data_IF_245412238044
#
_entry.id   IF_245412238044
#
_cell.length_a   1.000
_cell.length_b   1.000
_cell.length_c   1.000
_cell.angle_alpha   90.00
_cell.angle_beta   90.00
_cell.angle_gamma   90.00
#
_symmetry.space_group_name_H-M   'P 1'
#
loop_
_entity.id
_entity.type
_entity.pdbx_description
1 polymer ?
#
# COMPACT_ATOMS: atom_id res chain seq x y z
N UNK A 1 28.22 -13.06 -6.47
CA UNK A 1 27.90 -11.90 -5.42
C UNK A 1 26.60 -12.57 -5.10
N UNK A 2 26.45 -12.94 -3.18
CA UNK A 2 25.49 -13.09 -2.57
C UNK A 2 24.84 -12.14 -2.20
N UNK A 3 23.34 -11.69 -2.46
CA UNK A 3 22.64 -10.50 -2.15
C UNK A 3 22.26 -10.64 -0.85
N UNK A 4 22.11 -9.66 0.15
CA UNK A 4 21.98 -10.05 1.65
C UNK A 4 20.39 -10.03 1.72
N UNK A 5 19.83 -10.28 2.50
CA UNK A 5 18.37 -10.44 3.06
C UNK A 5 17.56 -9.09 3.16
N UNK A 6 18.17 -7.79 3.23
CA UNK A 6 17.96 -6.72 3.22
C UNK A 6 17.45 -6.19 1.94
N UNK A 7 18.94 -6.65 0.96
CA UNK A 7 18.54 -6.38 -0.33
C UNK A 7 17.57 -6.70 -1.13
N UNK A 8 17.19 -7.96 -1.07
CA UNK A 8 16.12 -9.09 -1.48
C UNK A 8 14.92 -8.41 -0.83
N UNK A 9 15.01 -8.23 0.45
CA UNK A 9 13.31 -7.66 0.64
C UNK A 9 12.82 -6.76 0.24
N UNK A 10 13.93 -5.19 0.12
CA UNK A 10 13.90 -4.31 0.00
C UNK A 10 13.42 -4.30 -1.60
N UNK A 11 13.91 -4.87 -2.49
CA UNK A 11 13.52 -4.92 -4.14
C UNK A 11 12.44 -5.67 -4.16
N UNK A 12 11.98 -6.94 -3.35
CA UNK A 12 10.39 -7.38 -3.42
C UNK A 12 9.26 -5.97 -3.09
N UNK A 13 9.51 -5.49 -2.04
CA UNK A 13 8.83 -4.42 -1.86
C UNK A 13 8.32 -3.13 -2.94
N UNK A 14 9.84 -2.62 -3.28
CA UNK A 14 9.70 -1.73 -4.32
C UNK A 14 9.52 -2.08 -5.97
N UNK A 15 9.83 -3.76 -6.14
CA UNK A 15 8.96 -4.20 -7.22
C UNK A 15 7.20 -4.48 -6.94
N UNK A 16 6.90 -4.29 -6.40
CA UNK A 16 5.76 -4.73 -5.84
C UNK A 16 4.72 -3.63 -6.03
N UNK A 17 5.38 -2.67 -4.98
CA UNK A 17 4.88 -0.95 -5.38
C UNK A 17 4.83 -0.36 -7.18
N UNK A 18 5.94 -0.81 -7.45
CA UNK A 18 6.41 0.09 -9.16
C UNK A 18 5.49 -0.71 -10.34
N UNK A 19 5.23 -2.34 -9.71
CA UNK A 19 3.78 -3.12 -10.60
C UNK A 19 2.80 -2.18 -10.37
N UNK A 20 2.15 -2.21 -9.08
CA UNK A 20 0.85 -1.43 -9.13
C UNK A 20 0.36 -0.23 -9.51
N UNK A 21 1.86 1.11 -9.31
CA UNK A 21 1.53 2.34 -10.32
C UNK A 21 1.22 1.94 -11.69
N UNK A 22 2.43 1.22 -12.45
CA UNK A 22 2.49 0.69 -13.76
C UNK A 22 1.36 -0.11 -14.61
N UNK A 23 0.54 -0.61 -13.55
CA UNK A 23 -0.56 -1.19 -14.16
C UNK A 23 -2.12 -0.13 -14.15
N UNK A 24 -1.68 0.46 -13.23
CA UNK A 24 -2.86 1.59 -12.75
C UNK A 24 -2.72 2.66 -14.19
N UNK A 25 -1.58 3.15 -14.00
CA UNK A 25 -1.20 4.14 -14.97
C UNK A 25 -1.46 4.17 -16.93
N UNK A 26 -1.64 2.82 -16.56
CA UNK A 26 -2.44 2.16 -18.04
C UNK A 26 -4.07 2.68 -18.40
N UNK A 27 -4.48 2.70 -17.54
CA UNK A 27 -5.42 2.75 -17.23
C UNK A 27 -6.55 4.38 -17.19
N UNK A 28 -7.65 4.35 -17.95
CA UNK A 28 -8.02 5.94 -17.91
C UNK A 28 -9.12 6.02 -16.51
N UNK A 29 -9.59 7.09 -15.67
CA UNK A 29 -10.25 7.08 -14.96
C UNK A 29 -11.18 6.58 -14.87
N UNK A 30 -12.60 6.15 -15.50
CA UNK A 30 -13.20 5.61 -15.94
C UNK A 30 -13.13 4.01 -15.52
N UNK A 31 -11.76 3.99 -16.22
CA UNK A 31 -11.62 2.06 -16.35
C UNK A 31 -10.96 1.87 -14.63
N UNK A 32 -10.31 2.92 -14.20
CA UNK A 32 -9.85 2.74 -12.46
C UNK A 32 -11.31 2.46 -11.60
N UNK A 33 -12.02 3.18 -12.25
CA UNK A 33 -13.67 3.31 -11.13
C UNK A 33 -14.45 2.39 -11.38
N UNK A 34 -14.30 1.50 -12.75
CA UNK A 34 -14.82 0.49 -13.27
C UNK A 34 -14.98 -0.86 -12.02
N UNK A 35 -16.52 -1.32 -12.07
CA UNK A 35 -16.51 -2.54 -11.27
C UNK A 35 -17.45 -3.69 -12.10
N UNK A 36 -16.66 -4.79 -11.77
CA UNK A 36 -17.59 -6.20 -12.53
C UNK A 36 -18.49 -6.59 -11.76
N UNK A 37 -18.91 -6.08 -10.41
CA UNK A 37 -19.73 -6.45 -9.68
C UNK A 37 -19.74 -5.52 -8.29
N UNK A 38 -20.99 -5.81 -7.35
CA UNK A 38 -21.37 -5.34 -6.43
C UNK A 38 -20.11 -5.56 -5.65
N UNK A 39 -19.84 -7.22 -5.38
CA UNK A 39 -18.99 -7.55 -4.35
C UNK A 39 -17.34 -7.42 -5.16
N UNK A 40 -17.23 -7.02 -6.17
CA UNK A 40 -15.62 -6.07 -6.21
C UNK A 40 -15.20 -5.02 -6.19
N UNK A 41 -14.82 -4.61 -5.64
CA UNK A 41 -13.65 -3.03 -5.32
C UNK A 41 -13.14 -2.78 -6.55
N UNK A 42 -13.17 -1.80 -7.03
CA UNK A 42 -12.76 -1.17 -8.67
C UNK A 42 -10.70 -0.87 -8.22
N UNK A 43 -10.15 -0.95 -9.37
CA UNK A 43 -9.29 -0.97 -8.98
C UNK A 43 -8.39 0.42 -8.56
N UNK A 44 -9.02 1.31 -8.34
CA UNK A 44 -9.07 3.07 -7.97
C UNK A 44 -8.96 2.04 -6.48
N UNK A 45 -10.10 1.65 -5.99
CA UNK A 45 -9.81 1.05 -4.54
C UNK A 45 -8.93 0.22 -4.03
N UNK A 46 -8.23 -0.66 -5.02
CA UNK A 46 -7.51 -1.07 -4.50
C UNK A 46 -5.93 -0.49 -4.57
N UNK A 47 -5.91 0.26 -5.24
CA UNK A 47 -4.47 1.39 -5.38
C UNK A 47 -4.53 2.16 -4.37
N UNK A 48 -6.09 2.88 -4.02
CA UNK A 48 -6.01 3.75 -2.58
C UNK A 48 -5.87 2.79 -1.70
N UNK A 49 -6.25 1.77 -0.95
CA UNK A 49 -6.15 0.80 -0.33
C UNK A 49 -4.25 0.56 0.07
N UNK A 50 -3.62 -0.26 -0.95
CA UNK A 50 -2.58 -0.47 -0.75
C UNK A 50 -1.37 0.88 -0.49
N UNK A 51 -1.95 1.93 -1.01
CA UNK A 51 -1.51 3.34 -0.99
C UNK A 51 -1.16 3.69 0.99
N UNK A 52 -2.47 3.38 1.47
CA UNK A 52 -3.13 3.63 2.50
C UNK A 52 -2.04 2.48 3.70
N UNK A 53 -2.14 1.34 3.28
CA UNK A 53 -1.48 0.35 3.94
C UNK A 53 0.11 0.85 3.93
N UNK A 54 0.83 1.21 2.76
CA UNK A 54 2.07 1.76 2.82
C UNK A 54 2.35 2.77 3.50
N UNK A 55 1.50 3.92 3.34
CA UNK A 55 1.21 5.06 4.67
C UNK A 55 1.80 5.06 5.84
N UNK A 56 0.61 3.61 6.18
CA UNK A 56 0.52 3.13 7.80
C UNK A 56 1.58 2.75 7.69
N UNK A 57 2.16 1.32 7.07
CA UNK A 57 4.16 1.23 7.33
C UNK A 57 5.13 1.78 7.45
N UNK A 58 5.43 3.28 6.74
CA UNK A 58 6.41 4.14 6.94
C UNK A 58 6.14 5.00 8.03
N UNK A 59 4.32 5.50 8.50
CA UNK A 59 4.72 5.76 9.61
C UNK A 59 4.85 5.09 11.26
N UNK A 60 4.73 3.99 10.80
CA UNK A 60 5.10 2.61 11.98
C UNK A 60 6.54 2.33 12.09
N UNK A 61 7.05 2.29 11.15
CA UNK A 61 8.41 1.32 11.20
C UNK A 61 9.24 1.93 12.12
N UNK A 62 9.21 3.50 12.49
CA UNK A 62 10.19 4.53 13.26
C UNK A 62 9.69 3.59 14.64
N UNK A 63 8.86 3.53 15.14
CA UNK A 63 8.35 2.75 15.82
C UNK A 63 8.56 1.14 16.54
N UNK A 64 9.13 0.55 15.98
CA UNK A 64 9.18 -0.88 15.46
C UNK A 64 10.75 -1.36 16.52
N UNK A 65 11.57 -0.65 16.38
CA UNK A 65 12.60 -0.70 17.34
C UNK A 65 13.24 0.66 17.28
N UNK A 66 13.70 0.90 18.71
CA UNK A 66 14.91 2.37 19.43
C UNK A 66 15.58 3.05 17.92
N UNK A 67 16.33 2.22 17.26
CA UNK A 67 17.20 2.63 16.16
C UNK A 67 16.36 2.66 14.89
N UNK A 68 15.67 2.13 14.61
CA UNK A 68 14.84 2.92 13.59
C UNK A 68 14.03 3.80 13.68
N UNK A 69 13.62 4.33 14.74
CA UNK A 69 13.06 5.54 15.37
C UNK A 69 14.23 6.40 15.24
N UNK A 70 15.47 6.15 15.83
CA UNK A 70 17.38 7.16 15.48
C UNK A 70 17.10 7.44 14.06
N UNK A 71 17.09 6.50 12.95
CA UNK A 71 17.42 6.22 11.61
C UNK A 71 16.46 7.49 10.86
N UNK A 72 14.97 7.11 11.64
CA UNK A 72 14.02 7.83 10.52
C UNK A 72 13.53 8.67 11.42
N UNK A 73 13.04 8.97 12.14
CA UNK A 73 12.59 9.89 13.01
C UNK A 73 11.14 9.70 13.34
N UNK A 74 10.35 10.57 14.07
CA UNK A 74 8.74 10.02 14.24
C UNK A 74 8.52 10.06 12.59
N UNK A 75 7.17 9.12 12.71
CA UNK A 75 6.83 8.48 11.61
C UNK A 75 5.34 9.11 11.58
N UNK A 76 4.77 9.89 10.46
CA UNK A 76 3.67 10.59 10.71
C UNK A 76 2.77 10.08 8.75
N UNK A 77 1.57 9.46 8.76
CA UNK A 77 0.71 9.71 7.86
C UNK A 77 0.78 11.09 6.96
N UNK A 78 1.43 10.63 5.69
CA UNK A 78 0.71 11.50 4.04
C UNK A 78 0.07 11.80 4.38
N UNK A 79 -0.84 10.78 4.32
CA UNK A 79 -2.43 10.95 4.61
C UNK A 79 -3.08 12.07 5.64
N UNK A 80 -2.62 12.17 6.92
CA UNK A 80 -3.01 12.81 7.91
C UNK A 80 -2.09 14.68 7.55
N UNK A 81 -1.13 14.07 7.10
CA UNK A 81 -0.11 15.51 7.01
C UNK A 81 -0.57 16.52 6.18
N UNK A 82 -1.26 15.87 5.02
CA UNK A 82 -1.96 16.52 3.70
C UNK A 82 -3.87 16.86 3.90
N UNK A 83 -4.10 16.22 5.26
CA UNK A 83 -5.54 16.04 5.26
C UNK A 83 -6.48 15.64 3.73
N UNK A 84 -5.84 14.63 3.36
CA UNK A 84 -6.32 13.87 2.62
C UNK A 84 -7.81 13.20 2.52
N UNK A 85 -8.19 12.91 3.70
CA UNK A 85 -9.14 12.62 4.38
C UNK A 85 -10.37 13.62 4.20
N UNK A 86 -10.43 15.08 4.74
CA UNK A 86 -10.84 16.43 4.15
C UNK A 86 -11.01 16.73 2.44
N UNK A 87 -9.78 16.75 2.30
CA UNK A 87 -9.95 17.13 0.49
C UNK A 87 -11.11 16.14 -0.22
N UNK A 88 -10.75 14.53 0.04
CA UNK A 88 -10.99 14.30 -0.81
C UNK A 88 -12.90 13.38 -0.21
N UNK A 89 -12.96 14.18 1.00
CA UNK A 89 -14.50 14.28 0.98
C UNK A 89 -14.67 13.16 1.68
N UNK A 90 -13.85 12.37 1.76
CA UNK A 90 -13.76 11.07 2.84
C UNK A 90 -14.05 10.68 4.11
N UNK A 91 -13.76 12.52 4.69
CA UNK A 91 -13.70 11.85 6.70
C UNK A 91 -15.24 11.53 7.15
N UNK A 92 -16.51 11.65 6.61
CA UNK A 92 -17.73 11.32 6.80
C UNK A 92 -17.87 9.79 6.51
N UNK A 93 -16.91 8.66 6.04
CA UNK A 93 -17.00 8.06 5.68
C UNK A 93 -16.42 6.65 6.71
N UNK A 94 -16.87 5.46 7.46
CA UNK A 94 -16.25 4.38 8.02
C UNK A 94 -15.30 3.93 6.65
N UNK A 95 -13.67 4.67 7.09
CA UNK A 95 -12.36 4.11 6.58
C UNK A 95 -12.12 2.66 6.65
N UNK A 96 -12.44 1.95 7.81
CA UNK A 96 -12.15 0.36 8.25
C UNK A 96 -10.51 0.98 9.26
N UNK A 97 -10.54 -0.87 9.27
CA UNK A 97 -9.57 -0.65 10.77
C UNK A 97 -8.24 0.56 10.00
N UNK A 98 -7.35 1.32 11.04
CA UNK A 98 -6.03 2.29 10.68
C UNK A 98 -6.88 3.24 9.40
N UNK A 99 -7.99 3.59 9.05
CA UNK A 99 -8.48 3.99 7.44
C UNK A 99 -7.86 3.69 6.91
N UNK A 100 -7.45 2.45 6.34
CA UNK A 100 -6.97 2.05 5.54
C UNK A 100 -7.80 1.28 4.46
N UNK A 101 -9.30 0.87 4.61
CA UNK A 101 -10.19 0.55 3.99
C UNK A 101 -10.15 -1.24 4.06
N UNK A 102 -9.11 -1.46 5.43
CA UNK A 102 -9.06 -2.53 5.97
C UNK A 102 -10.83 -3.14 6.83
N UNK A 103 -11.55 -4.23 6.12
CA UNK A 103 -12.96 -4.19 6.87
C UNK A 103 -14.01 -3.42 6.12
N UNK A 104 -13.60 -2.79 5.40
CA UNK A 104 -14.79 -2.38 4.62
C UNK A 104 -15.81 -3.05 4.07
N UNK A 105 -17.46 -2.29 4.14
CA UNK A 105 -18.29 -2.88 3.64
C UNK A 105 -17.88 -2.55 2.13
N UNK A 106 -18.72 -3.49 1.22
CA UNK A 106 -18.88 -3.36 -0.37
C UNK A 106 -19.15 -1.75 -0.83
N UNK A 107 -20.83 -1.73 -0.03
CA UNK A 107 -21.44 -0.63 -0.63
C UNK A 107 -20.60 0.93 -0.03
N UNK A 108 -19.73 0.50 1.04
CA UNK A 108 -18.98 1.91 1.39
C UNK A 108 -17.91 2.20 0.51
N UNK A 109 -17.35 1.06 0.26
CA UNK A 109 -15.93 0.87 -0.71
C UNK A 109 -16.56 1.48 -1.95
N UNK A 110 -17.78 1.09 -2.39
CA UNK A 110 -18.20 1.72 -3.63
C UNK A 110 -18.80 3.10 -3.60
N UNK A 111 -19.21 3.66 -2.90
CA UNK A 111 -19.71 5.13 -2.53
C UNK A 111 -18.30 6.15 -2.14
N UNK A 112 -17.08 5.79 -2.10
CA UNK A 112 -15.89 6.42 -1.41
C UNK A 112 -15.40 7.39 -2.60
N UNK A 113 -15.43 8.71 -2.21
CA UNK A 113 -15.58 9.77 -3.60
C UNK A 113 -13.81 9.55 -3.68
N UNK A 114 -13.26 8.92 -4.48
CA UNK A 114 -11.73 9.07 -4.60
C UNK A 114 -11.26 9.84 -5.46
N UNK A 115 -10.41 10.53 -5.50
CA UNK A 115 -10.21 11.70 -6.98
C UNK A 115 -9.53 11.10 -7.58
N UNK A 116 -9.57 11.78 -8.92
CA UNK A 116 -9.05 11.88 -10.25
C UNK A 116 -8.40 11.22 -10.28
N UNK A 117 -7.68 10.14 -11.06
CA UNK A 117 -6.00 9.38 -11.63
C UNK A 117 -5.16 10.05 -10.82
N UNK A 118 -4.91 11.33 -11.65
CA UNK A 118 -3.40 11.81 -11.50
C UNK A 118 -3.49 12.21 -9.80
N UNK A 119 -4.11 12.29 -9.11
CA UNK A 119 -4.02 12.79 -7.80
C UNK A 119 -3.75 11.22 -6.89
N UNK A 120 -4.97 10.78 -7.45
CA UNK A 120 -5.15 9.25 -6.52
C UNK A 120 -3.42 8.68 -6.73
N UNK A 121 -2.96 8.70 -8.29
CA UNK A 121 -1.32 8.57 -8.20
C UNK A 121 -0.48 9.14 -7.91
N UNK A 122 -0.40 9.71 -7.76
CA UNK A 122 0.62 10.72 -7.02
C UNK A 122 0.54 10.96 -5.85
N UNK A 123 -0.51 10.87 -4.93
CA UNK A 123 -0.83 9.69 -2.94
C UNK A 123 0.39 8.79 -3.12
N UNK A 124 -0.58 7.77 -4.20
CA UNK A 124 0.38 6.29 -4.20
C UNK A 124 1.82 6.46 -4.42
N UNK A 125 2.12 7.29 -5.19
CA UNK A 125 3.69 6.93 -5.69
C UNK A 125 4.08 7.48 -4.45
N UNK A 126 3.66 8.52 -3.87
CA UNK A 126 4.42 9.55 -2.47
C UNK A 126 4.95 8.47 -1.52
N UNK A 127 3.27 7.78 -1.30
CA UNK A 127 3.34 6.77 0.41
C UNK A 127 4.37 5.49 -0.33
N UNK A 128 4.52 5.05 -1.42
CA UNK A 128 5.07 3.75 -2.09
C UNK A 128 6.83 4.41 -1.56
N UNK A 129 7.05 5.50 -2.04
CA UNK A 129 8.60 6.25 -1.94
C UNK A 129 8.56 6.52 -0.52
N UNK A 130 7.60 6.61 0.34
CA UNK A 130 8.22 6.81 1.80
C UNK A 130 8.18 5.07 2.37
N UNK A 131 7.40 4.16 2.07
CA UNK A 131 7.58 2.86 2.83
C UNK A 131 8.77 2.33 1.91
N UNK A 132 9.19 2.40 1.25
CA UNK A 132 10.45 2.06 0.33
C UNK A 132 11.30 2.98 1.43
N UNK A 133 11.68 3.60 1.55
CA UNK A 133 12.64 4.86 2.05
C UNK A 133 12.64 3.91 3.45
N UNK A 134 11.50 3.41 4.24
CA UNK A 134 11.62 2.97 5.38
C UNK A 134 12.43 1.81 5.37
N UNK A 135 11.53 1.07 4.59
CA UNK A 135 12.38 -0.21 4.09
C UNK A 135 13.85 -0.25 4.17
N UNK A 136 14.20 0.56 3.29
CA UNK A 136 15.88 0.63 2.98
C UNK A 136 16.22 1.08 4.41
N UNK A 137 16.00 1.55 5.71
CA UNK A 137 16.19 1.70 6.87
C UNK A 137 16.59 0.77 7.45
N UNK A 138 16.15 -0.42 7.53
CA UNK A 138 16.06 -1.44 8.15
C UNK A 138 16.60 -2.51 7.73
N UNK A 139 18.20 -2.17 8.00
CA UNK A 139 18.95 -3.24 7.57
C UNK A 139 19.22 -4.84 8.17
N UNK A 140 20.19 -5.68 7.86
CA UNK A 140 20.34 -6.84 8.06
C UNK A 140 19.86 -7.00 9.81
N UNK A 141 20.44 -6.64 10.50
CA UNK A 141 20.26 -6.73 12.09
C UNK A 141 18.56 -6.25 12.06
N UNK A 142 18.13 -5.20 11.71
CA UNK A 142 16.93 -4.80 12.43
C UNK A 142 15.83 -5.36 11.61
N UNK A 143 16.57 -6.23 10.42
CA UNK A 143 15.05 -7.42 10.19
C UNK A 143 14.91 -8.23 11.24
N UNK A 144 15.90 -8.57 11.47
CA UNK A 144 15.82 -9.75 12.66
C UNK A 144 15.69 -9.66 13.91
N UNK A 145 15.30 -7.96 14.38
CA UNK A 145 14.46 -7.50 15.83
C UNK A 145 13.50 -7.84 16.11
N UNK A 146 12.82 -7.75 17.16
CA UNK A 146 11.59 -8.22 17.65
C UNK A 146 10.38 -6.89 17.65
N UNK A 147 9.57 -6.88 17.10
CA UNK A 147 8.77 -5.54 16.87
C UNK A 147 7.16 -6.11 17.06
N UNK A 148 5.86 -4.76 17.33
CA UNK A 148 4.72 -5.52 16.91
C UNK A 148 4.44 -5.27 15.40
N UNK A 149 3.67 -5.90 15.09
CA UNK A 149 3.26 -5.57 13.39
C UNK A 149 2.13 -4.78 13.16
N UNK A 150 1.62 -4.32 11.90
CA UNK A 150 0.88 -3.59 11.71
C UNK A 150 -0.66 -4.27 11.97
N UNK A 151 -1.59 -5.29 12.66
CA UNK A 151 -2.08 -6.38 13.38
C UNK A 151 -2.05 -6.04 14.76
N UNK A 152 -0.89 -5.20 15.05
CA UNK A 152 -0.75 -5.30 16.76
C UNK A 152 -0.18 -7.01 17.28
N UNK A 153 0.33 -7.22 16.35
CA UNK A 153 1.18 -8.77 16.93
C UNK A 153 2.94 -8.93 16.65
N UNK A 154 3.16 -9.43 18.25
CA UNK A 154 4.37 -9.54 18.15
C UNK A 154 5.21 -10.94 16.87
N UNK A 155 5.93 -10.16 16.02
CA UNK A 155 6.82 -10.67 15.65
C UNK A 155 8.45 -9.68 15.54
N UNK A 156 8.84 -10.31 13.88
CA UNK A 156 10.11 -9.19 13.42
C UNK A 156 9.74 -8.02 12.64
N UNK A 157 10.45 -7.01 12.64
CA UNK A 157 10.68 -6.16 11.33
C UNK A 157 10.39 -6.81 9.89
N UNK A 158 11.31 -7.70 9.74
CA UNK A 158 11.75 -8.56 8.31
C UNK A 158 10.02 -9.23 8.32
N UNK A 159 9.76 -9.96 9.23
CA UNK A 159 8.35 -10.55 8.99
C UNK A 159 7.17 -9.44 8.93
N UNK A 160 7.00 -8.39 9.23
CA UNK A 160 6.06 -7.11 9.32
C UNK A 160 6.34 -6.70 7.72
N UNK A 161 7.64 -6.48 7.57
CA UNK A 161 7.66 -6.05 5.92
C UNK A 161 7.58 -7.37 4.92
N UNK A 162 7.88 -8.38 5.33
CA UNK A 162 7.28 -9.52 4.18
C UNK A 162 6.03 -9.86 4.34
N UNK A 163 5.37 -9.52 5.56
CA UNK A 163 3.46 -9.26 5.67
C UNK A 163 2.93 -8.34 4.47
N UNK A 164 4.02 -6.62 4.56
CA UNK A 164 3.66 -6.06 3.76
C UNK A 164 3.25 -5.91 2.15
N UNK A 165 4.72 -6.80 1.60
CA UNK A 165 4.77 -7.31 0.69
C UNK A 165 3.80 -8.37 0.07
N UNK A 166 3.56 -9.47 0.60
CA UNK A 166 2.44 -10.56 0.73
C UNK A 166 0.92 -9.84 0.56
N UNK A 167 0.73 -8.70 1.61
CA UNK A 167 -0.52 -7.58 1.31
C UNK A 167 -0.63 -6.96 0.11
N UNK A 168 0.57 -6.67 -0.82
CA UNK A 168 0.57 -5.77 -1.47
C UNK A 168 0.32 -6.62 -2.80
N UNK A 169 1.02 -7.65 -2.99
CA UNK A 169 0.82 -9.01 -3.98
C UNK A 169 -0.69 -9.49 -3.85
N UNK A 170 -1.02 -9.59 -2.94
CA UNK A 170 -2.67 -10.26 -2.66
C UNK A 170 -3.62 -9.07 -3.66
N UNK A 171 -3.41 -7.97 -3.61
CA UNK A 171 -4.14 -6.81 -4.04
C UNK A 171 -3.60 -6.53 -5.76
N UNK A 172 -2.68 -6.86 -6.52
CA UNK A 172 -1.81 -6.77 -7.48
C UNK A 172 -2.20 -8.38 -8.31
N UNK A 173 -2.79 -9.44 -7.82
CA UNK A 173 -3.87 -10.51 -7.90
C UNK A 173 -5.00 -10.09 -8.07
N UNK A 174 -5.48 -9.52 -7.57
CA UNK A 174 -6.95 -8.47 -7.50
C UNK A 174 -6.94 -7.89 -8.89
N UNK A 175 -6.26 -7.13 -8.97
CA UNK A 175 -6.70 -5.74 -9.93
C UNK A 175 -5.72 -6.54 -11.62
N UNK A 176 -4.84 -7.63 -11.59
CA UNK A 176 -4.43 -8.27 -12.76
C UNK A 176 -6.01 -9.40 -13.04
N UNK A 177 -6.48 -9.70 -12.45
CA UNK A 177 -8.29 -10.31 -12.63
C UNK A 177 -9.14 -9.35 -13.13
N UNK A 178 -8.94 -8.66 -12.44
CA UNK A 178 -9.94 -7.26 -12.80
C UNK A 178 -9.40 -6.86 -14.34
N UNK A 179 -8.50 -6.54 -14.94
CA UNK A 179 -7.98 -6.06 -15.62
C UNK A 179 -8.15 -7.37 -16.86
N UNK A 180 -7.83 -9.09 -16.85
CA UNK A 180 -8.46 -9.62 -17.75
C UNK A 180 -9.95 -9.88 -17.58
N UNK A 181 -10.85 -9.69 -16.92
CA UNK A 181 -11.78 -9.52 -16.89
C UNK A 181 -12.64 -8.65 -17.49
N UNK A 182 -11.57 -7.76 -17.93
CA UNK A 182 -11.77 -6.78 -19.27
C UNK A 182 -11.56 -7.02 -20.77
N UNK A 183 -10.52 -7.83 -20.50
CA UNK A 183 -10.30 -8.71 -22.06
C UNK A 183 -8.59 -7.94 -22.23
N UNK A 184 -7.96 -7.48 -21.36
CA UNK A 184 -6.67 -6.83 -21.01
C UNK A 184 -5.91 -8.27 -20.63
N UNK A 185 -4.30 -7.69 -20.99
CA UNK A 185 -3.26 -8.87 -20.92
C UNK A 185 -2.84 -8.58 -19.97
N UNK A 186 -2.88 -9.48 -18.96
CA UNK A 186 -2.23 -9.55 -17.73
C UNK A 186 -0.70 -9.58 -18.02
N UNK A 187 -0.14 -8.32 -17.00
CA UNK A 187 1.31 -7.87 -16.67
C UNK A 187 2.46 -9.34 -16.22
N UNK A 188 1.61 -10.20 -16.23
CA UNK A 188 2.77 -11.01 -15.54
C UNK A 188 2.79 -12.87 -16.56
N UNK A 189 1.90 -12.45 -17.51
CA UNK A 189 1.98 -13.43 -18.65
C UNK A 189 2.48 -12.90 -20.09
N UNK A 190 3.13 -11.75 -20.39
CA UNK A 190 3.25 -11.34 -21.78
C UNK A 190 4.61 -11.43 -21.82
#
# INVERSE_FOLDING_TARGET
>A
MTLSLHTITAYGVRRSHEAVIRIADELSDSGLNERPSASAPSIAFHVWHVARWADLLQSRMPAMTEELGQRLGSGFQIWDSDKLGEKWGVSSFDLGGEATGMGMDDDVSAALPLPPKDELLDYARRTFEAANRAVDAADEDQLRESCIDLYGRPTSVGAAVLGHLAHVNRHLGMIEALRGLRGMRGSATV
#
